data_IF_638653943415
#
_entry.id   IF_638653943415
#
_cell.length_a   1.000
_cell.length_b   1.000
_cell.length_c   1.000
_cell.angle_alpha   90.00
_cell.angle_beta   90.00
_cell.angle_gamma   90.00
#
_symmetry.space_group_name_H-M   'P 1'
#
loop_
_entity.id
_entity.type
_entity.pdbx_description
1 polymer ?
#
# COMPACT_ATOMS: atom_id res chain seq x y z
N UNK A 1 19.42 25.49 -7.13
CA UNK A 1 18.49 24.64 -7.56
C UNK A 1 18.06 23.79 -5.86
N UNK A 2 17.36 23.75 -5.20
CA UNK A 2 17.26 22.72 -3.76
C UNK A 2 17.67 21.65 -4.33
N UNK A 3 18.53 20.52 -3.57
CA UNK A 3 18.88 19.58 -3.97
C UNK A 3 17.90 18.58 -3.13
N UNK A 4 17.17 17.67 -4.15
CA UNK A 4 16.36 16.68 -3.65
C UNK A 4 16.81 15.79 -2.86
N UNK A 5 16.29 15.39 -2.19
CA UNK A 5 16.93 14.65 -0.87
C UNK A 5 16.14 13.19 -1.07
N UNK A 6 16.82 11.86 -1.11
CA UNK A 6 16.16 10.72 -1.24
C UNK A 6 15.42 10.53 -0.17
N UNK A 7 15.15 11.29 1.26
CA UNK A 7 13.73 11.03 2.03
C UNK A 7 12.76 12.00 0.95
N UNK A 8 12.90 13.15 0.51
CA UNK A 8 11.92 14.19 -0.08
C UNK A 8 11.31 13.74 -1.60
N UNK A 9 12.32 12.48 -1.87
CA UNK A 9 11.77 12.00 -3.08
C UNK A 9 11.00 10.52 -2.73
N UNK A 10 11.49 9.96 -1.81
CA UNK A 10 10.65 8.42 -1.41
C UNK A 10 9.72 9.11 -0.57
N UNK A 11 9.28 10.09 0.09
CA UNK A 11 7.84 10.95 0.30
C UNK A 11 7.15 11.06 -0.82
N UNK A 12 7.60 11.54 -1.95
CA UNK A 12 6.70 11.80 -3.67
C UNK A 12 6.16 10.43 -4.04
N UNK A 13 7.21 9.47 -4.25
CA UNK A 13 6.86 7.90 -4.66
C UNK A 13 5.75 7.22 -3.76
N UNK A 14 6.48 7.36 -2.48
CA UNK A 14 5.57 6.72 -0.98
C UNK A 14 3.63 7.55 -1.33
N UNK A 15 3.73 8.54 -1.46
CA UNK A 15 2.43 9.43 -1.64
C UNK A 15 1.51 8.98 -2.64
N UNK A 16 2.38 9.60 -3.92
CA UNK A 16 1.70 8.36 -5.30
C UNK A 16 1.34 7.39 -5.49
N UNK A 17 2.31 6.00 -5.08
CA UNK A 17 1.75 5.01 -4.66
C UNK A 17 0.14 4.73 -3.60
N UNK A 18 0.45 5.33 -2.42
CA UNK A 18 -0.38 5.26 -1.57
C UNK A 18 -2.20 6.57 -2.09
N UNK A 19 -1.94 6.69 -2.87
CA UNK A 19 -2.98 7.98 -3.69
C UNK A 19 -3.37 6.43 -4.58
N UNK A 20 -2.73 5.90 -5.81
CA UNK A 20 -3.40 5.10 -6.25
C UNK A 20 -3.81 3.29 -5.69
N UNK A 21 -3.46 2.74 -4.87
CA UNK A 21 -3.68 2.33 -4.25
C UNK A 21 -5.21 2.68 -2.52
N UNK A 22 -5.16 3.87 -2.75
CA UNK A 22 -6.55 4.49 -2.11
C UNK A 22 -7.91 4.54 -3.12
N UNK A 23 -7.16 4.97 -4.34
CA UNK A 23 -8.46 5.83 -5.24
C UNK A 23 -8.67 5.10 -6.75
N UNK A 24 -7.63 3.94 -6.69
CA UNK A 24 -7.97 3.51 -8.17
C UNK A 24 -9.19 2.30 -8.23
N UNK A 25 -9.97 2.20 -9.28
CA UNK A 25 -10.77 1.07 -9.64
C UNK A 25 -10.62 -0.11 -10.03
N UNK A 26 -9.21 -0.13 -10.23
CA UNK A 26 -8.81 -1.57 -10.69
C UNK A 26 -8.13 -2.00 -9.86
N UNK A 27 -8.71 -3.26 -9.12
CA UNK A 27 -8.04 -4.02 -7.91
C UNK A 27 -6.45 -3.99 -8.31
N UNK A 28 -6.44 -5.01 -9.39
CA UNK A 28 -4.98 -5.75 -10.07
C UNK A 28 -4.08 -4.30 -9.41
N UNK A 29 -4.06 -2.86 -10.41
CA UNK A 29 -3.67 -1.56 -9.96
C UNK A 29 -3.06 -1.38 -8.39
N UNK A 30 -4.45 -1.49 -7.34
CA UNK A 30 -4.32 -1.50 -6.51
C UNK A 30 -3.56 -2.36 -5.51
N UNK A 31 -3.15 -3.85 -6.36
CA UNK A 31 -2.33 -4.90 -5.19
C UNK A 31 -1.39 -4.76 -5.76
N UNK A 32 -0.61 -3.99 -7.21
CA UNK A 32 0.54 -3.57 -6.93
C UNK A 32 1.07 -2.76 -6.72
N UNK A 33 0.24 -1.99 -5.96
CA UNK A 33 0.90 -0.32 -5.89
C UNK A 33 1.00 -0.87 -4.31
N UNK A 34 -0.04 -1.92 -4.28
CA UNK A 34 0.24 -2.17 -2.36
C UNK A 34 1.23 -3.06 -2.37
N UNK A 35 2.26 -3.93 -3.24
CA UNK A 35 3.60 -4.80 -3.27
C UNK A 35 4.26 -3.61 -2.86
N UNK A 36 4.35 -2.77 -3.82
CA UNK A 36 5.53 -1.28 -4.09
C UNK A 36 5.16 -0.62 -2.67
N UNK A 37 4.07 -0.49 -2.28
CA UNK A 37 4.63 0.04 -1.14
C UNK A 37 5.02 -0.89 0.24
N UNK A 38 4.60 -2.17 -0.08
CA UNK A 38 5.32 -2.83 1.03
C UNK A 38 7.18 -3.06 0.89
N UNK A 39 7.44 -3.25 -0.71
CA UNK A 39 8.73 -3.13 -1.15
C UNK A 39 9.60 -2.13 -0.45
N UNK A 40 9.02 -1.24 -0.65
CA UNK A 40 9.52 -0.03 -0.10
C UNK A 40 9.84 0.36 1.59
N UNK A 41 8.05 0.33 1.91
CA UNK A 41 8.37 0.28 3.55
C UNK A 41 8.70 -0.87 4.24
N UNK A 42 8.88 -1.56 3.94
CA UNK A 42 8.87 -3.15 4.79
C UNK A 42 9.91 -2.79 6.38
N UNK A 43 11.09 -2.04 5.70
CA UNK A 43 12.30 -1.90 6.71
C UNK A 43 12.15 -0.89 7.54
N UNK A 44 12.56 -0.98 8.82
CA UNK A 44 12.47 0.24 9.97
C UNK A 44 12.74 1.70 9.65
N UNK A 45 13.66 1.53 9.16
CA UNK A 45 14.72 3.03 8.43
C UNK A 45 13.67 4.08 7.48
N UNK A 46 12.73 3.46 6.86
CA UNK A 46 11.74 4.25 6.29
C UNK A 46 10.62 4.66 7.01
N UNK A 47 10.79 4.10 8.56
CA UNK A 47 9.08 4.79 9.73
C UNK A 47 9.02 5.99 9.75
N UNK A 48 10.08 7.02 8.98
CA UNK A 48 9.91 8.24 9.21
C UNK A 48 8.98 9.26 8.30
N UNK A 49 9.57 8.61 6.90
CA UNK A 49 9.05 9.22 5.32
C UNK A 49 7.31 8.63 6.18
N UNK A 50 7.24 6.71 5.99
CA UNK A 50 5.85 6.73 6.05
C UNK A 50 4.84 7.28 7.39
N UNK A 51 5.69 7.49 8.62
CA UNK A 51 4.56 8.96 9.41
C UNK A 51 4.47 10.06 8.42
N UNK A 52 5.19 10.57 7.95
CA UNK A 52 5.01 11.80 7.33
C UNK A 52 3.70 11.56 6.26
N UNK A 53 3.73 10.49 5.08
CA UNK A 53 2.40 10.52 4.43
C UNK A 53 1.70 9.73 5.11
N UNK A 54 1.12 9.86 6.33
CA UNK A 54 0.20 9.33 7.19
C UNK A 54 0.16 7.26 6.68
N UNK A 55 0.85 6.62 6.40
CA UNK A 55 0.56 5.34 5.76
C UNK A 55 0.01 4.12 6.29
N UNK A 56 0.64 4.06 7.53
CA UNK A 56 -0.27 3.13 8.29
C UNK A 56 -1.46 2.85 8.22
N UNK A 57 -2.21 5.05 8.35
CA UNK A 57 -3.69 5.36 9.01
C UNK A 57 -4.08 5.02 7.45
N UNK A 58 -3.58 5.21 6.41
CA UNK A 58 -4.32 5.78 5.07
C UNK A 58 -4.47 3.77 5.13
N UNK A 59 -3.66 2.92 4.57
CA UNK A 59 -3.98 1.37 5.00
C UNK A 59 -4.87 0.82 5.87
N UNK A 60 -4.92 1.26 7.19
CA UNK A 60 -6.09 0.97 8.05
C UNK A 60 -7.69 1.02 7.41
N UNK A 61 -7.74 2.26 6.68
CA UNK A 61 -8.64 2.81 6.02
C UNK A 61 -9.10 1.72 4.80
N UNK A 62 -8.09 1.60 4.01
CA UNK A 62 -8.07 0.85 2.66
C UNK A 62 -8.84 -1.03 2.81
N UNK A 63 -8.08 -1.34 4.53
CA UNK A 63 -8.96 -2.76 4.20
C UNK A 63 -9.75 -3.36 4.10
N UNK A 64 -10.62 -2.25 4.70
CA UNK A 64 -12.07 -2.53 4.36
C UNK A 64 -12.67 -2.76 3.07
N UNK A 65 -12.40 -1.64 2.36
CA UNK A 65 -12.72 -0.90 1.37
C UNK A 65 -12.24 -2.58 0.16
N UNK A 66 -10.99 -2.46 0.36
CA UNK A 66 -10.12 -3.11 -0.40
C UNK A 66 -10.51 -4.62 -0.90
N UNK A 67 -11.17 -5.23 0.93
CA UNK A 67 -11.77 -6.17 1.10
C UNK A 67 -13.40 -7.01 -0.43
N UNK A 68 -13.93 -5.64 0.08
CA UNK A 68 -15.38 -5.58 -0.60
C UNK A 68 -14.92 -5.50 -2.17
N UNK A 69 -14.39 -4.68 -2.32
CA UNK A 69 -13.75 -4.80 -3.75
C UNK A 69 -13.24 -5.73 -4.64
N UNK A 70 -12.65 -6.68 -3.82
CA UNK A 70 -12.01 -8.13 -4.46
C UNK A 70 -13.07 -8.53 -4.62
N UNK A 71 -14.33 -8.92 -3.53
CA UNK A 71 -15.58 -9.98 -3.21
C UNK A 71 -16.57 -9.53 -4.61
N UNK A 72 -16.30 -8.25 -4.74
CA UNK A 72 -17.24 -7.83 -5.95
C UNK A 72 -16.42 -8.28 -7.72
N UNK A 73 -15.34 -7.71 -7.70
CA UNK A 73 -14.85 -8.52 -9.18
C UNK A 73 -14.15 -9.97 -8.82
N UNK A 74 -14.39 -10.56 -8.25
CA UNK A 74 -13.75 -12.26 -8.12
C UNK A 74 -14.25 -12.87 -9.05
N UNK A 75 -15.06 -12.86 -10.18
CA UNK A 75 -14.99 -13.53 -11.17
C UNK A 75 -14.23 -12.65 -12.46
N UNK A 76 -13.92 -11.51 -12.05
CA UNK A 76 -13.22 -10.73 -13.15
C UNK A 76 -11.69 -10.85 -12.87
N UNK A 77 -10.85 -11.34 -11.85
CA UNK A 77 -9.90 -11.56 -11.51
C UNK A 77 -8.80 -12.53 -12.38
N UNK A 78 -9.95 -13.66 -12.95
CA UNK A 78 -9.06 -14.98 -13.82
C UNK A 78 -7.90 -15.32 -12.65
N UNK A 79 -6.74 -15.39 -13.48
CA UNK A 79 -5.22 -15.82 -13.20
C UNK A 79 -4.75 -14.76 -11.82
N UNK A 80 -5.43 -13.77 -12.29
CA UNK A 80 -4.60 -12.05 -10.90
C UNK A 80 -5.72 -12.77 -9.59
N UNK A 81 -6.31 -13.66 -9.38
CA UNK A 81 -7.14 -13.84 -8.33
C UNK A 81 -5.87 -14.41 -6.84
N UNK A 82 -5.29 -14.71 -7.37
CA UNK A 82 -4.05 -15.31 -6.40
C UNK A 82 -2.75 -13.82 -6.04
N UNK A 83 -2.66 -13.50 -7.24
CA UNK A 83 -1.87 -12.34 -6.74
C UNK A 83 -2.75 -11.05 -5.99
N UNK A 84 -4.19 -10.73 -6.24
CA UNK A 84 -4.77 -9.91 -5.45
C UNK A 84 -5.10 -10.53 -3.74
N UNK A 85 -5.26 -12.11 -4.04
CA UNK A 85 -5.34 -12.33 -2.61
C UNK A 85 -3.86 -12.34 -1.64
N UNK A 86 -3.16 -12.31 -2.22
CA UNK A 86 -1.59 -12.06 -1.47
C UNK A 86 -1.14 -10.44 -1.06
N UNK A 87 -1.57 -10.23 -2.21
CA UNK A 87 -1.46 -8.18 -1.72
C UNK A 87 -2.49 -8.15 -0.44
N UNK A 88 -3.64 -8.78 -0.50
CA UNK A 88 -4.60 -8.53 1.10
C UNK A 88 -4.26 -9.19 1.86
N UNK A 89 -3.50 -10.36 1.96
CA UNK A 89 -3.19 -11.46 2.97
C UNK A 89 -1.52 -10.52 3.45
N UNK A 90 -0.74 -9.63 2.38
CA UNK A 90 0.33 -8.86 3.07
C UNK A 90 -0.34 -7.24 3.66
N UNK A 91 -1.08 -6.94 3.28
CA UNK A 91 -1.28 -5.57 3.89
C UNK A 91 -1.84 -5.89 5.01
N UNK A 92 -2.50 -6.85 5.57
CA UNK A 92 -2.90 -7.07 6.81
C UNK A 92 -1.85 -7.78 7.83
N UNK A 93 -0.62 -8.11 7.12
CA UNK A 93 0.31 -8.49 7.94
C UNK A 93 1.30 -7.45 8.12
N UNK A 94 1.16 -6.69 7.26
CA UNK A 94 2.21 -4.95 7.28
C UNK A 94 1.97 -3.93 7.91
N UNK A 95 0.22 -3.51 8.27
CA UNK A 95 -0.56 -2.93 9.10
C UNK A 95 -0.08 -3.48 10.73
N UNK A 96 -0.32 -4.61 11.19
CA UNK A 96 -0.02 -5.62 12.09
C UNK A 96 1.27 -5.42 12.50
N UNK A 97 2.32 -5.61 11.77
CA UNK A 97 3.35 -5.18 12.12
C UNK A 97 3.95 -3.95 12.26
N UNK A 98 3.98 -2.76 11.60
CA UNK A 98 4.13 -1.39 11.83
C UNK A 98 3.36 -0.98 13.08
N UNK A 99 2.19 -1.37 12.91
CA UNK A 99 1.76 -0.77 14.46
C UNK A 99 2.30 -1.39 15.99
N UNK A 100 2.98 -2.35 15.96
CA UNK A 100 3.40 -3.44 16.93
C UNK A 100 4.96 -2.35 17.31
N UNK A 101 5.66 -2.18 16.23
CA UNK A 101 6.17 -1.19 16.36
C UNK A 101 6.16 0.22 16.96
N UNK A 102 5.04 0.85 16.97
CA UNK A 102 4.44 2.35 17.58
C UNK A 102 5.01 2.85 18.74
#
# INVERSE_FOLDING_TARGET
>A
MSSVTLSSLLQKIGAILLEVACHNEDVIVVSESLDSLFDVFKEDDTDGVAKEISLVDQLVALQASFKLRIKEKRKELGENFSVVMMAKSNLAGFIKYKLSKR
#
